data_IF_309810797752
#
_entry.id   IF_309810797752
#
_cell.length_a   1.000
_cell.length_b   1.000
_cell.length_c   1.000
_cell.angle_alpha   90.00
_cell.angle_beta   90.00
_cell.angle_gamma   90.00
#
_symmetry.space_group_name_H-M   'P 1'
#
loop_
_entity.id
_entity.type
_entity.pdbx_description
1 polymer ?
#
# COMPACT_ATOMS: atom_id res chain seq x y z
N UNK A 1 6.76 10.66 12.00
CA UNK A 1 7.00 9.01 11.12
C UNK A 1 6.45 9.81 9.61
N UNK A 2 6.45 8.22 8.28
CA UNK A 2 6.49 8.19 7.74
C UNK A 2 5.17 7.03 7.49
N UNK A 3 4.78 7.25 6.55
CA UNK A 3 3.74 5.97 5.75
C UNK A 3 3.62 6.57 4.29
N UNK A 4 3.35 5.02 3.71
CA UNK A 4 3.25 5.16 2.47
C UNK A 4 1.78 5.73 1.89
N UNK A 5 1.11 6.56 0.56
CA UNK A 5 0.15 6.93 0.82
C UNK A 5 -0.97 6.04 0.69
N UNK A 6 -0.90 4.37 0.37
CA UNK A 6 -2.39 3.94 0.06
C UNK A 6 -2.28 3.39 1.72
N UNK A 7 -1.22 3.24 2.43
CA UNK A 7 -1.63 2.83 4.17
C UNK A 7 -2.09 3.96 4.40
N UNK A 8 -1.16 5.60 4.51
CA UNK A 8 -2.17 6.51 5.26
C UNK A 8 -3.40 7.02 5.11
N UNK A 9 -4.09 6.56 3.54
CA UNK A 9 -5.69 6.53 2.93
C UNK A 9 -6.33 5.34 3.45
N UNK A 10 -5.73 3.86 4.07
CA UNK A 10 -6.68 3.14 4.48
C UNK A 10 -6.67 2.99 5.99
N UNK A 11 -5.09 3.07 6.29
CA UNK A 11 -5.37 2.24 7.86
C UNK A 11 -4.88 3.81 8.82
N UNK A 12 -4.52 4.33 7.89
CA UNK A 12 -3.76 5.81 9.19
C UNK A 12 -4.59 6.55 9.69
N UNK A 13 -5.92 6.51 9.31
CA UNK A 13 -6.70 7.53 10.26
C UNK A 13 -7.18 6.90 11.63
N UNK A 14 -7.67 5.68 10.95
CA UNK A 14 -7.77 4.44 13.19
C UNK A 14 -6.29 4.30 13.65
N UNK A 15 -5.16 4.39 12.79
CA UNK A 15 -4.48 3.85 14.11
C UNK A 15 -4.03 4.96 14.42
N UNK A 16 -3.92 6.21 13.38
CA UNK A 16 -3.87 7.53 14.54
C UNK A 16 -4.23 8.10 15.77
N UNK A 17 -5.48 8.19 15.43
CA UNK A 17 -6.91 8.23 16.53
C UNK A 17 -6.79 7.40 17.51
N UNK A 18 -6.24 6.42 17.27
CA UNK A 18 -6.47 5.14 18.39
C UNK A 18 -4.94 5.75 19.20
N UNK A 19 -3.99 5.88 18.69
CA UNK A 19 -2.75 6.22 19.27
C UNK A 19 -2.81 7.72 19.91
N UNK A 20 -3.72 8.66 19.66
CA UNK A 20 -3.75 9.95 19.88
C UNK A 20 -4.43 9.85 20.91
N UNK A 21 -5.53 9.42 21.15
CA UNK A 21 -6.39 8.29 22.25
C UNK A 21 -5.89 8.05 23.50
N UNK A 22 -4.93 7.60 23.33
CA UNK A 22 -3.99 6.44 23.88
C UNK A 22 -3.54 7.36 25.16
N UNK A 23 -2.29 8.21 23.94
CA UNK A 23 -1.07 9.15 24.33
C UNK A 23 -1.30 10.16 24.02
N UNK A 24 -1.80 11.20 24.43
CA UNK A 24 -2.31 12.23 24.23
C UNK A 24 -1.14 13.28 24.27
N UNK A 25 -0.35 13.01 25.02
CA UNK A 25 1.26 14.13 25.12
C UNK A 25 2.06 13.68 24.41
N UNK A 26 1.80 12.81 23.19
CA UNK A 26 2.67 12.58 21.68
C UNK A 26 2.48 13.52 21.11
N UNK A 27 3.24 14.21 20.76
CA UNK A 27 2.96 14.72 18.97
C UNK A 27 3.39 14.34 17.64
N UNK A 28 2.52 14.28 17.06
CA UNK A 28 2.34 13.07 15.22
C UNK A 28 2.74 13.97 14.46
N UNK A 29 4.05 14.06 13.61
CA UNK A 29 4.32 14.35 12.70
C UNK A 29 4.46 13.58 11.46
N UNK A 30 3.33 13.67 10.42
CA UNK A 30 3.36 12.34 9.46
C UNK A 30 3.24 12.92 8.13
N UNK A 31 4.57 12.20 7.74
CA UNK A 31 4.71 12.71 6.24
C UNK A 31 4.66 11.30 5.21
N UNK A 32 3.87 11.78 4.04
CA UNK A 32 2.98 10.90 3.21
C UNK A 32 3.96 10.94 1.68
N UNK A 33 4.48 9.73 1.32
CA UNK A 33 5.34 9.46 -0.25
C UNK A 33 5.61 8.25 -0.66
N UNK A 34 5.82 7.96 -1.76
CA UNK A 34 6.08 6.63 -2.26
C UNK A 34 6.89 5.75 -1.13
N UNK A 35 7.38 4.32 -1.02
CA UNK A 35 7.52 3.77 0.02
C UNK A 35 9.42 4.13 -0.39
N UNK A 36 9.85 4.34 -1.59
CA UNK A 36 11.56 4.47 -1.35
C UNK A 36 11.60 5.59 -1.48
N UNK A 37 10.97 6.38 -1.39
CA UNK A 37 11.35 8.04 -0.83
C UNK A 37 11.61 7.84 0.54
N UNK A 38 10.48 7.13 1.28
CA UNK A 38 10.64 6.93 3.12
C UNK A 38 11.81 5.98 3.30
N UNK A 39 11.92 5.02 3.01
CA UNK A 39 13.04 4.49 3.46
C UNK A 39 14.29 5.75 3.35
N UNK A 40 14.52 6.52 1.89
CA UNK A 40 15.75 7.46 1.90
C UNK A 40 15.20 8.20 3.42
N UNK A 41 13.87 9.01 3.68
CA UNK A 41 13.95 10.13 4.89
C UNK A 41 14.47 8.85 6.20
N UNK A 42 13.81 7.87 6.70
CA UNK A 42 14.48 7.41 7.77
C UNK A 42 16.27 6.83 7.68
N UNK A 43 16.48 6.38 6.47
CA UNK A 43 18.35 6.43 5.85
C UNK A 43 18.54 7.91 6.74
N UNK A 44 18.33 8.77 6.32
CA UNK A 44 18.46 10.13 6.72
C UNK A 44 18.19 10.92 7.78
N UNK A 45 17.59 10.01 9.08
CA UNK A 45 16.55 10.76 10.28
C UNK A 45 15.93 11.89 9.84
N UNK A 46 15.29 12.37 8.57
CA UNK A 46 14.68 13.39 8.68
C UNK A 46 13.58 12.82 9.24
N UNK A 47 12.59 11.45 9.18
CA UNK A 47 11.80 11.36 9.84
C UNK A 47 12.41 9.58 10.65
N UNK A 48 11.73 9.37 12.03
CA UNK A 48 12.24 8.75 12.71
C UNK A 48 12.06 7.19 12.52
N UNK A 49 10.52 6.98 12.33
CA UNK A 49 10.06 5.60 11.66
C UNK A 49 9.52 5.47 10.32
N UNK A 50 9.11 4.26 9.16
CA UNK A 50 8.06 4.44 8.53
C UNK A 50 7.29 3.21 8.01
N UNK A 51 6.14 3.35 7.84
CA UNK A 51 5.20 2.10 7.17
C UNK A 51 5.59 2.39 5.62
N UNK A 52 5.70 1.23 5.37
CA UNK A 52 6.55 1.21 3.64
C UNK A 52 5.42 -0.23 3.08
N UNK A 53 5.47 -0.01 2.20
CA UNK A 53 4.82 -1.05 1.05
C UNK A 53 5.73 -1.94 0.13
N UNK A 54 5.39 -3.64 -0.16
CA UNK A 54 6.20 -3.85 -1.03
C UNK A 54 8.13 -4.04 -0.29
N UNK A 55 8.65 -5.11 -0.42
CA UNK A 55 9.70 -5.51 -0.28
C UNK A 55 10.67 -4.24 -0.48
N UNK A 56 11.28 -3.15 0.45
CA UNK A 56 12.24 -2.75 0.58
C UNK A 56 13.40 -3.13 1.04
N UNK A 57 14.60 -2.72 0.11
CA UNK A 57 15.90 -2.99 0.50
C UNK A 57 16.53 -2.17 2.57
N UNK A 58 16.10 -2.83 3.47
CA UNK A 58 16.02 -2.58 4.74
C UNK A 58 17.12 -3.35 5.53
N UNK A 59 17.83 -2.60 5.79
CA UNK A 59 18.94 -3.22 6.75
C UNK A 59 19.23 -3.50 8.40
N UNK A 60 17.99 -2.91 9.09
CA UNK A 60 17.83 -3.03 10.08
C UNK A 60 16.49 -3.11 10.67
N UNK A 61 15.95 -2.65 11.30
CA UNK A 61 14.92 -3.49 12.09
C UNK A 61 13.44 -3.42 10.79
N UNK A 62 12.93 -4.37 10.74
CA UNK A 62 11.73 -4.62 9.57
C UNK A 62 10.87 -5.50 10.12
N UNK A 63 10.07 -4.77 10.32
CA UNK A 63 8.15 -5.42 11.25
C UNK A 63 7.54 -5.21 10.02
N UNK A 64 7.16 -7.30 9.36
CA UNK A 64 6.07 -6.96 8.76
C UNK A 64 4.48 -6.97 9.54
N UNK A 65 3.77 -6.16 9.33
CA UNK A 65 2.56 -5.45 9.67
C UNK A 65 1.54 -6.49 9.40
N UNK A 66 1.39 -6.21 7.68
CA UNK A 66 0.13 -7.14 6.58
C UNK A 66 0.94 -7.68 5.78
N UNK A 67 -0.18 -8.37 4.97
CA UNK A 67 0.33 -9.08 4.01
C UNK A 67 -0.75 -9.16 2.87
N UNK A 68 -0.92 -7.83 1.98
CA UNK A 68 -2.26 -7.53 1.19
C UNK A 68 -2.69 -8.01 0.06
N UNK A 69 -3.60 -9.00 -0.54
CA UNK A 69 -3.60 -9.39 -1.56
C UNK A 69 -4.19 -7.99 -2.88
N UNK A 70 -3.53 -8.62 -3.89
CA UNK A 70 -3.76 -7.46 -4.86
C UNK A 70 -5.09 -8.09 -5.63
N UNK A 71 -5.69 -6.68 -6.36
CA UNK A 71 -7.38 -7.22 -6.93
C UNK A 71 -7.18 -6.34 -7.77
N UNK A 72 -7.64 -6.79 -9.27
CA UNK A 72 -8.17 -6.39 -10.18
C UNK A 72 -9.76 -5.36 -9.93
N UNK A 73 -9.79 -4.46 -10.16
CA UNK A 73 -10.95 -3.38 -9.91
C UNK A 73 -11.52 -3.17 -11.18
N UNK A 74 -12.57 -3.48 -11.40
CA UNK A 74 -13.44 -2.41 -12.30
C UNK A 74 -15.13 -2.22 -12.27
N UNK A 75 -15.40 -0.92 -13.19
CA UNK A 75 -16.87 -0.90 -12.77
C UNK A 75 -17.87 -1.69 -13.74
N UNK A 76 -17.29 -3.01 -14.60
CA UNK A 76 -17.74 -3.50 -15.59
C UNK A 76 -17.31 -4.55 -15.04
N UNK A 77 -18.23 -6.13 -15.82
CA UNK A 77 -17.62 -7.40 -15.12
C UNK A 77 -16.27 -7.35 -15.46
N UNK A 78 -15.26 -8.25 -14.81
CA UNK A 78 -13.71 -8.31 -15.43
C UNK A 78 -14.17 -9.47 -16.29
N UNK A 79 -14.50 -9.47 -17.48
CA UNK A 79 -13.76 -10.59 -18.31
C UNK A 79 -12.29 -10.05 -19.04
N UNK A 80 -11.08 -11.72 -18.99
CA UNK A 80 -10.02 -11.41 -19.13
C UNK A 80 -9.79 -11.39 -20.61
N UNK A 81 -10.26 -11.73 -21.53
CA UNK A 81 -10.70 -12.35 -22.89
C UNK A 81 -10.38 -10.69 -23.68
N UNK A 82 -11.08 -9.92 -23.08
CA UNK A 82 -11.30 -8.28 -23.49
C UNK A 82 -10.54 -7.11 -22.64
N UNK A 83 -10.13 -7.65 -21.58
CA UNK A 83 -9.43 -6.67 -20.52
C UNK A 83 -8.36 -5.90 -21.06
N UNK A 84 -7.46 -6.33 -21.47
CA UNK A 84 -5.84 -5.72 -22.39
C UNK A 84 -6.71 -4.66 -23.99
N UNK A 85 -7.77 -4.87 -23.79
CA UNK A 85 -8.34 -3.57 -24.81
C UNK A 85 -9.61 -2.82 -23.86
N UNK A 86 -9.47 -2.99 -22.97
CA UNK A 86 -10.43 -2.05 -21.54
C UNK A 86 -9.06 -0.89 -21.25
N UNK A 87 -9.91 0.12 -20.98
CA UNK A 87 -9.16 1.60 -20.50
C UNK A 87 -8.84 1.13 -19.35
N UNK A 88 -7.66 1.13 -18.71
CA UNK A 88 -6.37 0.80 -17.82
C UNK A 88 -6.16 2.29 -16.92
N UNK A 89 -6.39 2.66 -15.73
CA UNK A 89 -6.50 3.47 -14.89
C UNK A 89 -4.47 3.20 -14.32
N UNK A 90 -3.95 4.05 -14.19
CA UNK A 90 -2.38 3.90 -13.23
C UNK A 90 -2.73 4.80 -12.60
N UNK A 91 -2.10 4.38 -10.91
CA UNK A 91 -1.31 5.24 -10.40
C UNK A 91 -0.08 5.83 -10.04
N UNK A 92 0.53 6.48 -9.41
CA UNK A 92 2.22 6.80 -8.80
C UNK A 92 2.01 5.59 -7.48
N UNK A 93 3.32 4.97 -7.59
CA UNK A 93 3.66 4.27 -6.88
C UNK A 93 5.14 3.93 -6.65
N UNK A 94 5.41 3.33 -5.86
CA UNK A 94 7.08 3.06 -5.99
C UNK A 94 7.61 2.04 -7.18
N UNK A 95 8.43 1.62 -7.60
CA UNK A 95 8.97 0.99 -8.51
C UNK A 95 8.65 -0.84 -8.58
N UNK A 96 8.78 -1.18 -6.92
CA UNK A 96 8.37 -2.29 -6.51
C UNK A 96 7.04 -2.73 -7.38
N UNK A 97 5.46 -2.10 -6.99
CA UNK A 97 4.51 -2.47 -7.17
C UNK A 97 4.77 -2.33 -8.76
N UNK A 98 5.26 -1.74 -9.32
CA UNK A 98 5.05 -1.18 -11.41
C UNK A 98 5.29 -2.32 -11.77
N UNK A 99 6.65 -2.66 -10.98
CA UNK A 99 7.21 -4.23 -11.44
C UNK A 99 6.74 -5.35 -11.39
N UNK A 100 5.79 -5.43 -10.22
CA UNK A 100 4.55 -6.43 -9.96
C UNK A 100 4.01 -6.30 -10.86
N UNK A 101 2.88 -5.47 -10.64
CA UNK A 101 2.06 -4.70 -12.11
C UNK A 101 2.03 -5.25 -13.61
N UNK A 102 3.53 -5.25 -13.95
CA UNK A 102 4.30 -5.43 -15.10
C UNK A 102 4.40 -6.88 -15.79
N UNK A 103 4.92 -7.14 -14.60
CA UNK A 103 4.99 -9.09 -14.41
C UNK A 103 3.63 -9.51 -14.31
N UNK A 104 3.34 -8.96 -13.73
CA UNK A 104 1.76 -10.26 -13.86
C UNK A 104 0.69 -9.57 -15.00
N UNK A 105 1.09 -8.74 -15.92
CA UNK A 105 -0.01 -8.21 -16.92
C UNK A 105 1.12 -8.84 -18.22
N UNK A 106 2.46 -9.19 -18.10
CA UNK A 106 3.20 -10.26 -19.04
C UNK A 106 2.77 -11.59 -19.19
N UNK A 107 2.45 -12.21 -18.12
CA UNK A 107 1.88 -13.39 -17.67
C UNK A 107 0.89 -13.91 -17.96
N UNK A 108 -0.09 -12.77 -18.17
CA UNK A 108 -2.00 -12.94 -18.41
C UNK A 108 -2.31 -12.56 -19.97
N UNK A 109 -1.34 -11.28 -20.43
CA UNK A 109 -1.83 -10.96 -21.61
C UNK A 109 -0.97 -10.71 -22.59
N UNK A 110 -0.83 -11.15 -23.90
CA UNK A 110 0.39 -10.60 -25.13
C UNK A 110 0.23 -8.88 -25.47
N UNK A 111 -0.66 -8.66 -25.45
CA UNK A 111 -0.83 -7.02 -25.20
C UNK A 111 -0.36 -5.91 -24.12
N UNK A 112 0.10 -4.96 -24.44
CA UNK A 112 0.34 -4.04 -23.75
C UNK A 112 -1.09 -3.17 -22.92
N UNK A 113 -0.83 -2.86 -21.45
CA UNK A 113 -2.38 -2.32 -21.29
C UNK A 113 -2.33 -1.21 -21.63
N UNK A 114 -3.88 -0.78 -22.31
CA UNK A 114 -4.17 0.69 -22.50
C UNK A 114 -4.48 1.14 -21.27
N UNK A 115 -3.26 2.53 -20.95
CA UNK A 115 -3.61 3.00 -20.33
C UNK A 115 -4.04 4.58 -20.80
N UNK A 116 -5.46 4.51 -19.82
CA UNK A 116 -6.41 5.71 -20.68
C UNK A 116 -5.93 6.97 -20.02
N UNK A 117 -5.66 6.65 -18.46
CA UNK A 117 -5.68 7.81 -17.39
C UNK A 117 -4.19 7.61 -16.28
N UNK A 118 -3.12 8.49 -16.23
CA UNK A 118 -2.80 7.89 -14.69
C UNK A 118 -3.05 9.65 -13.68
N UNK A 119 -2.84 9.04 -12.55
CA UNK A 119 -3.52 9.51 -11.36
C UNK A 119 -2.27 9.99 -10.13
N UNK A 120 -2.16 10.70 -9.51
CA UNK A 120 -0.88 11.06 -8.53
C UNK A 120 -1.12 9.90 -7.41
N UNK A 121 -2.25 8.92 -7.32
CA UNK A 121 -2.19 7.89 -5.97
C UNK A 121 -3.61 7.09 -5.90
N UNK A 122 -3.86 6.07 -5.15
CA UNK A 122 -4.75 5.05 -5.36
C UNK A 122 -6.32 5.20 -5.22
N UNK A 123 -6.34 6.52 -4.04
CA UNK A 123 -7.91 6.72 -3.78
C UNK A 123 -8.50 7.39 -5.24
N UNK A 124 -7.54 8.27 -5.58
CA UNK A 124 -8.11 8.61 -7.00
C UNK A 124 -8.31 8.11 -7.67
N UNK A 125 -7.68 6.88 -7.94
CA UNK A 125 -7.54 5.81 -8.70
C UNK A 125 -9.07 5.20 -8.60
N UNK A 126 -9.05 5.07 -7.51
CA UNK A 126 -10.14 3.85 -7.22
C UNK A 126 -11.63 4.71 -7.62
N UNK A 127 -11.72 5.82 -7.15
CA UNK A 127 -12.56 7.22 -7.63
C UNK A 127 -13.28 6.75 -8.56
N UNK A 128 -11.90 6.80 -9.86
CA UNK A 128 -12.18 6.96 -10.88
C UNK A 128 -12.67 5.79 -11.42
N UNK A 129 -12.39 4.65 -11.47
CA UNK A 129 -12.93 3.28 -11.62
C UNK A 129 -14.02 2.98 -11.11
N UNK A 130 -14.89 3.81 -9.81
CA UNK A 130 -16.30 3.68 -9.44
C UNK A 130 -17.20 4.44 -10.52
N UNK A 131 -16.46 5.39 -10.95
CA UNK A 131 -17.16 6.21 -12.44
C UNK A 131 -17.08 5.08 -13.52
N UNK A 132 -16.53 4.28 -13.10
CA UNK A 132 -16.37 3.62 -14.53
C UNK A 132 -15.77 3.50 -16.02
N UNK A 133 -14.83 4.82 -15.55
CA UNK A 133 -13.79 4.88 -16.54
C UNK A 133 -12.40 4.07 -16.97
N UNK A 134 -12.38 2.91 -16.07
CA UNK A 134 -11.75 1.67 -16.37
C UNK A 134 -11.47 0.99 -15.49
N UNK A 135 -10.52 -0.13 -15.44
CA UNK A 135 -9.84 -1.05 -14.45
C UNK A 135 -8.42 -0.28 -14.30
N UNK A 136 -7.86 -1.03 -13.06
CA UNK A 136 -6.61 -0.57 -12.03
C UNK A 136 -6.82 -1.95 -10.87
N UNK A 137 -5.38 -1.97 -10.64
CA UNK A 137 -4.67 -3.26 -9.41
C UNK A 137 -4.83 -2.20 -8.27
N UNK A 138 -5.27 -2.81 -7.44
CA UNK A 138 -5.45 -1.83 -6.16
C UNK A 138 -4.93 -3.00 -5.00
N UNK A 139 -4.51 -2.49 -3.58
CA UNK A 139 -4.18 -3.20 -2.92
C UNK A 139 -5.81 -3.69 -2.00
N UNK A 140 -5.99 -5.04 -1.11
CA UNK A 140 -6.81 -5.29 -0.23
C UNK A 140 -7.70 -4.27 0.69
N UNK A 141 -6.92 -3.25 1.24
CA UNK A 141 -7.23 -2.55 1.93
C UNK A 141 -7.75 -1.49 1.12
N UNK A 142 -7.39 -1.43 0.12
CA UNK A 142 -8.64 -0.32 -0.54
C UNK A 142 -10.19 -0.19 -1.11
N UNK A 143 -9.94 -1.80 -0.89
CA UNK A 143 -11.55 -2.40 -1.36
C UNK A 143 -12.75 -1.99 -1.10
N UNK A 144 -12.82 -1.10 0.68
CA UNK A 144 -13.71 -0.15 1.31
C UNK A 144 -14.05 0.59 0.73
N UNK A 145 -13.12 1.45 -0.14
CA UNK A 145 -13.47 2.76 -0.65
C UNK A 145 -14.15 2.39 -2.17
N UNK A 146 -14.02 1.14 -2.60
CA UNK A 146 -14.74 0.77 -4.00
C UNK A 146 -16.56 0.48 -3.60
N UNK A 147 -17.16 1.42 -4.72
CA UNK A 147 -19.01 1.16 -4.69
C UNK A 147 -19.20 -0.54 -4.79
N UNK A 148 -20.05 -0.69 -4.42
CA UNK A 148 -21.28 -1.91 -4.40
C UNK A 148 -21.35 -2.88 -5.60
N UNK A 149 -21.40 -2.04 -6.61
CA UNK A 149 -21.40 -2.73 -8.04
C UNK A 149 -19.66 -2.82 -8.99
N UNK A 150 -18.78 -2.28 -7.60
CA UNK A 150 -17.52 -2.39 -8.56
C UNK A 150 -17.16 -4.31 -8.76
N UNK A 151 -16.88 -4.90 -9.52
CA UNK A 151 -16.32 -5.77 -9.43
C UNK A 151 -15.16 -6.53 -9.36
N UNK A 152 -14.93 -7.36 -8.11
CA UNK A 152 -13.24 -7.26 -7.41
C UNK A 152 -12.34 -8.63 -7.55
N UNK A 153 -11.51 -9.44 -8.63
CA UNK A 153 -11.05 -10.14 -8.51
C UNK A 153 -9.52 -10.15 -8.13
N UNK A 154 -9.48 -10.88 -7.25
CA UNK A 154 -7.96 -11.37 -6.66
C UNK A 154 -7.40 -11.87 -7.70
N UNK A 155 -5.67 -10.94 -7.74
CA UNK A 155 -5.06 -11.74 -8.68
C UNK A 155 -4.18 -12.91 -8.24
N UNK A 156 -3.60 -13.39 -9.40
CA UNK A 156 -2.88 -14.98 -9.14
C UNK A 156 -1.13 -14.85 -9.93
N UNK A 157 -0.03 -15.42 -9.59
CA UNK A 157 0.81 -15.27 -10.12
C UNK A 157 0.43 -17.10 -11.32
N UNK A 158 1.53 -16.79 -11.98
CA UNK A 158 1.09 -18.54 -12.91
C UNK A 158 1.81 -19.68 -12.05
N UNK A 159 2.11 -19.81 -10.21
CA UNK A 159 1.58 -20.92 -10.00
C UNK A 159 0.27 -21.09 -8.74
N UNK A 160 -0.48 -20.07 -9.37
CA UNK A 160 -2.02 -20.15 -8.72
C UNK A 160 -1.93 -19.62 -7.32
N UNK A 161 -1.13 -18.85 -6.58
CA UNK A 161 -1.07 -18.34 -5.60
C UNK A 161 -1.26 -16.97 -5.80
N UNK A 162 -2.01 -15.91 -4.70
CA UNK A 162 -2.34 -14.62 -4.78
C UNK A 162 -1.44 -14.13 -4.44
N UNK A 163 -1.25 -12.96 -5.16
CA UNK A 163 -0.19 -11.97 -5.21
C UNK A 163 -0.56 -11.02 -3.83
N UNK A 164 0.74 -10.62 -3.10
CA UNK A 164 0.49 -9.99 -2.09
C UNK A 164 1.37 -8.79 -2.18
N UNK A 165 1.10 -7.94 -1.52
CA UNK A 165 2.16 -6.64 -1.00
C UNK A 165 1.89 -6.16 0.38
N UNK A 166 3.02 -6.39 1.20
CA UNK A 166 3.38 -6.55 2.16
C UNK A 166 3.92 -4.88 2.75
N UNK A 167 3.30 -5.05 3.69
CA UNK A 167 3.26 -3.44 4.60
C UNK A 167 3.91 -3.65 5.98
N UNK A 168 5.58 -3.00 6.04
CA UNK A 168 6.74 -3.13 6.99
C UNK A 168 6.34 -1.97 7.51
N UNK A 169 7.00 -1.94 8.93
CA UNK A 169 7.34 -0.98 10.21
C UNK A 169 8.95 -0.78 9.60
N UNK A 170 9.32 -0.09 8.98
CA UNK A 170 10.98 0.01 8.88
C UNK A 170 11.47 1.41 9.94
N UNK A 171 12.68 1.29 10.98
CA UNK A 171 13.22 2.18 11.75
C UNK A 171 14.78 1.85 11.84
N UNK A 172 15.34 2.69 12.38
CA UNK A 172 16.72 2.30 12.92
C UNK A 172 16.58 2.33 14.34
N UNK A 173 17.12 0.98 14.59
CA UNK A 173 17.75 0.48 16.00
C UNK A 173 18.07 1.40 17.06
N UNK A 174 18.93 2.28 16.83
CA UNK A 174 18.93 3.77 17.55
C UNK A 174 17.86 4.47 18.09
N UNK A 175 16.92 4.87 17.04
CA UNK A 175 15.46 5.34 17.41
C UNK A 175 14.77 4.92 18.58
N UNK A 176 14.78 3.98 19.00
CA UNK A 176 14.04 3.00 20.14
C UNK A 176 15.04 3.89 21.65
N UNK A 177 15.72 4.31 21.57
CA UNK A 177 16.28 5.27 23.23
C UNK A 177 14.99 6.29 22.66
N UNK A 178 14.42 6.77 22.16
CA UNK A 178 13.54 7.89 22.46
C UNK A 178 12.16 7.03 22.58
N UNK A 179 11.93 7.24 23.54
CA UNK A 179 10.20 7.03 24.34
C UNK A 179 9.16 7.21 23.76
N UNK A 180 9.34 8.39 23.11
CA UNK A 180 7.66 8.20 22.36
C UNK A 180 7.58 7.24 21.11
N UNK A 181 9.34 7.56 19.82
CA UNK A 181 9.19 6.49 19.44
C UNK A 181 9.15 5.09 19.57
N UNK A 182 9.51 4.11 20.57
CA UNK A 182 9.27 3.40 21.66
C UNK A 182 7.48 2.93 21.70
N UNK A 183 6.85 4.19 21.90
CA UNK A 183 5.65 3.71 22.92
C UNK A 183 4.88 4.12 20.99
N UNK A 184 5.21 4.21 20.28
CA UNK A 184 4.74 4.13 18.57
C UNK A 184 5.06 3.09 18.01
N UNK A 185 6.46 2.38 18.22
CA UNK A 185 6.76 0.89 17.68
C UNK A 185 5.84 -0.03 18.26
N UNK A 186 5.52 -0.12 19.83
CA UNK A 186 4.98 -0.79 20.36
C UNK A 186 3.48 -1.26 20.13
N UNK A 187 2.80 0.29 19.98
CA UNK A 187 1.44 0.50 19.57
C UNK A 187 0.95 -0.07 17.86
N UNK A 188 1.84 0.30 17.37
CA UNK A 188 1.87 -0.48 15.63
C UNK A 188 1.67 -2.06 16.04
N UNK A 189 2.60 -2.45 16.71
CA UNK A 189 2.40 -3.75 17.01
C UNK A 189 1.12 -4.71 17.63
N UNK A 190 0.91 -3.44 18.64
CA UNK A 190 0.06 -3.93 19.09
C UNK A 190 -1.87 -4.10 18.05
N UNK A 191 -1.27 -2.74 17.63
CA UNK A 191 -2.55 -2.67 16.56
C UNK A 191 -2.96 -3.68 15.37
N UNK A 192 -1.62 -4.20 15.18
CA UNK A 192 -1.67 -5.21 13.93
C UNK A 192 -1.46 -6.87 14.68
N UNK A 193 -1.53 -6.84 15.86
CA UNK A 193 -1.85 -8.11 16.88
C UNK A 193 -0.09 -8.80 16.13
N UNK A 194 0.98 -8.41 16.17
CA UNK A 194 2.45 -8.68 15.84
C UNK A 194 2.69 -9.40 17.33
N UNK A 195 3.10 -10.81 17.51
CA UNK A 195 3.90 -11.25 18.67
C UNK A 195 5.03 -10.78 18.58
N UNK A 196 5.64 -10.42 19.78
CA UNK A 196 7.01 -10.52 19.79
C UNK A 196 7.42 -11.95 20.13
N UNK A 197 8.37 -11.97 19.45
CA UNK A 197 9.24 -13.56 19.30
C UNK A 197 10.32 -13.65 20.07
#
# INVERSE_FOLDING_TARGET
IGASQSFSQSHGPALLKGFVDEYSDIEISLTTDTSDRLVKLVKKEDIHLAIVRGNQEWPESDILLEDAPLYLISAKPIDFSTLAQQPSIRYRSDPSLDELRTRWWRQNFTKSPHFSLTVSDCNTCVEIVNHGLGHSLIPADMLPKCKPNVDRQMIYNSQKQPIYRPSHLIFKEAMLQSTPVRIFVDYVKKYFKIKDN
#
